data_IF_792455997700
#
_entry.id   IF_792455997700
#
_cell.length_a   1.000
_cell.length_b   1.000
_cell.length_c   1.000
_cell.angle_alpha   90.00
_cell.angle_beta   90.00
_cell.angle_gamma   90.00
#
_symmetry.space_group_name_H-M   'P 1'
#
loop_
_entity.id
_entity.type
_entity.pdbx_description
1 polymer ?
#
# COMPACT_ATOMS: atom_id res chain seq x y z
N UNK A 1 11.32 -14.44 3.16
CA UNK A 1 10.93 -13.41 3.50
C UNK A 1 10.96 -12.11 2.21
N UNK A 2 10.81 -12.44 1.28
CA UNK A 2 10.35 -11.76 -0.38
C UNK A 2 8.98 -12.36 -0.59
N UNK A 3 7.86 -12.93 -0.27
CA UNK A 3 6.43 -13.41 0.00
C UNK A 3 5.59 -12.66 0.29
N UNK A 4 6.12 -12.36 1.54
CA UNK A 4 4.95 -11.25 2.10
C UNK A 4 4.64 -10.16 1.58
N UNK A 5 4.81 -9.67 1.05
CA UNK A 5 4.70 -8.00 0.26
C UNK A 5 4.31 -8.22 -1.37
N UNK A 6 4.43 -9.40 -1.71
CA UNK A 6 3.90 -10.15 -3.36
C UNK A 6 2.50 -10.02 -3.15
N UNK A 7 1.74 -11.04 -2.26
CA UNK A 7 0.42 -11.35 -2.54
C UNK A 7 -0.60 -9.70 -1.90
N UNK A 8 0.06 -9.02 -1.38
CA UNK A 8 -0.77 -7.93 -1.04
C UNK A 8 -0.49 -6.71 -1.99
N UNK A 9 0.20 -6.72 -2.98
CA UNK A 9 0.61 -5.80 -4.05
C UNK A 9 0.11 -6.23 -4.90
N UNK A 10 -0.32 -7.86 -5.37
CA UNK A 10 -1.23 -8.33 -6.24
C UNK A 10 -2.82 -8.24 -6.44
N UNK A 11 -3.13 -8.00 -4.81
CA UNK A 11 -4.51 -7.61 -4.35
C UNK A 11 -4.49 -5.50 -4.61
N UNK A 12 -3.41 -4.73 -4.42
CA UNK A 12 -3.64 -3.95 -4.96
C UNK A 12 -3.37 -3.50 -6.51
N UNK A 13 -2.94 -4.28 -7.32
CA UNK A 13 -2.87 -4.67 -8.12
C UNK A 13 -4.02 -4.90 -9.26
N UNK A 14 -4.93 -5.36 -8.18
CA UNK A 14 -6.17 -6.07 -8.71
C UNK A 14 -7.06 -5.00 -8.37
N UNK A 15 -7.40 -4.29 -7.63
CA UNK A 15 -8.22 -3.38 -6.92
C UNK A 15 -7.73 -2.18 -8.54
N UNK A 16 -6.75 -1.65 -8.21
CA UNK A 16 -6.41 -0.54 -9.43
C UNK A 16 -6.75 -0.73 -10.69
N UNK A 17 -6.67 -2.18 -11.25
CA UNK A 17 -7.01 -2.68 -12.18
C UNK A 17 -8.85 -2.37 -12.79
N UNK A 18 -9.46 -2.93 -11.31
CA UNK A 18 -10.98 -2.84 -11.27
C UNK A 18 -11.31 -1.10 -12.13
N UNK A 19 -10.90 -0.53 -11.08
CA UNK A 19 -11.62 0.87 -10.91
C UNK A 19 -10.84 2.00 -11.63
N UNK A 20 -9.63 1.32 -12.27
CA UNK A 20 -9.26 1.84 -13.75
C UNK A 20 -10.41 1.78 -15.21
N UNK A 21 -11.33 1.34 -14.91
CA UNK A 21 -12.51 1.00 -15.69
C UNK A 21 -13.46 2.55 -15.80
N UNK A 22 -13.41 3.29 -14.77
CA UNK A 22 -13.70 4.25 -13.99
C UNK A 22 -12.85 5.95 -15.41
N UNK A 23 -13.61 6.44 -15.88
CA UNK A 23 -13.07 7.44 -16.26
C UNK A 23 -12.45 8.54 -15.24
N UNK A 24 -13.42 8.72 -13.87
CA UNK A 24 -13.15 9.62 -13.28
C UNK A 24 -11.49 9.42 -12.49
N UNK A 25 -10.91 7.88 -12.44
CA UNK A 25 -9.68 7.43 -11.72
C UNK A 25 -8.86 6.87 -12.56
N UNK A 26 -7.64 7.81 -12.84
CA UNK A 26 -7.01 7.52 -13.31
C UNK A 26 -5.08 7.07 -12.48
N UNK A 27 -4.80 5.82 -13.08
CA UNK A 27 -3.30 5.52 -12.01
C UNK A 27 -2.31 5.66 -13.71
N UNK A 28 -1.11 5.83 -13.20
CA UNK A 28 0.00 6.02 -13.99
C UNK A 28 0.37 4.77 -13.87
N UNK A 29 1.48 4.50 -14.86
CA UNK A 29 2.56 3.20 -15.53
C UNK A 29 2.87 2.65 -13.55
N UNK A 30 3.40 3.75 -13.15
CA UNK A 30 3.84 3.19 -11.78
C UNK A 30 3.28 3.73 -10.49
N UNK A 31 2.39 3.07 -9.78
CA UNK A 31 1.40 3.97 -8.29
C UNK A 31 1.87 3.77 -7.57
N UNK A 32 3.13 2.77 -7.31
CA UNK A 32 3.92 2.68 -5.79
C UNK A 32 4.95 3.65 -5.84
N UNK A 33 4.94 4.74 -4.98
CA UNK A 33 6.59 5.67 -4.79
C UNK A 33 6.71 5.29 -3.33
N UNK A 34 8.17 5.39 -3.49
CA UNK A 34 8.84 4.92 -2.06
C UNK A 34 7.68 5.98 -0.85
N UNK A 35 7.71 5.64 0.22
CA UNK A 35 7.21 6.16 1.67
C UNK A 35 8.35 6.27 2.59
N UNK A 36 8.02 6.62 3.48
CA UNK A 36 9.03 7.21 5.53
C UNK A 36 7.83 7.24 6.41
N UNK A 37 7.22 6.40 6.10
CA UNK A 37 6.15 6.28 7.74
C UNK A 37 6.55 5.56 8.82
N UNK A 38 6.60 5.79 10.26
CA UNK A 38 7.60 5.36 10.79
C UNK A 38 6.95 4.31 11.63
N UNK A 39 5.51 4.09 11.35
CA UNK A 39 4.79 2.27 11.25
C UNK A 39 5.24 1.49 10.62
N UNK A 40 6.16 1.34 9.74
CA UNK A 40 6.81 0.44 8.80
C UNK A 40 8.28 0.49 8.72
N UNK A 41 8.53 -0.80 8.10
CA UNK A 41 10.66 -1.17 7.84
C UNK A 41 10.64 -0.07 6.78
N UNK A 42 11.94 0.61 7.07
CA UNK A 42 13.01 1.63 6.43
C UNK A 42 12.37 0.53 4.71
N UNK A 43 12.64 1.61 3.86
CA UNK A 43 12.66 0.81 2.35
C UNK A 43 11.94 -0.56 2.01
N UNK A 44 10.67 -0.32 2.98
CA UNK A 44 9.79 -1.90 2.72
C UNK A 44 8.56 -0.95 2.90
N UNK A 45 8.32 -0.08 2.11
CA UNK A 45 7.00 0.90 2.05
C UNK A 45 6.96 1.75 0.85
N UNK A 46 5.80 2.12 0.32
CA UNK A 46 5.05 3.00 -0.17
C UNK A 46 4.14 3.59 0.43
N UNK A 47 3.68 4.44 -0.98
CA UNK A 47 2.38 4.90 -1.20
C UNK A 47 1.42 4.61 -2.21
N UNK A 48 -0.05 4.63 -2.43
CA UNK A 48 -0.15 4.37 -3.33
C UNK A 48 -0.69 5.49 -4.13
N UNK A 49 -0.31 5.84 -5.12
CA UNK A 49 -0.71 7.45 -5.86
C UNK A 49 -1.81 7.01 -7.04
N UNK A 50 -2.60 8.07 -7.63
CA UNK A 50 -3.08 8.45 -8.80
C UNK A 50 -2.28 9.01 -9.66
N UNK A 51 -2.40 9.16 -10.74
CA UNK A 51 -1.48 9.67 -12.22
C UNK A 51 -1.27 10.96 -11.90
N UNK A 52 -2.71 11.97 -11.04
CA UNK A 52 -1.91 13.10 -10.38
C UNK A 52 -0.78 13.37 -9.46
N UNK A 53 -1.06 12.15 -9.34
CA UNK A 53 0.03 12.72 -7.59
C UNK A 53 -0.52 12.22 -6.15
N UNK A 54 -2.06 12.54 -6.35
CA UNK A 54 -2.82 12.15 -4.74
C UNK A 54 -2.82 10.79 -4.05
N UNK A 55 -2.72 10.90 -3.12
CA UNK A 55 -1.99 10.00 -2.33
C UNK A 55 -3.32 9.26 -1.86
N UNK A 56 -3.62 7.77 -2.10
CA UNK A 56 -4.93 7.42 -2.22
C UNK A 56 -4.83 5.71 -0.90
N UNK A 57 -3.51 5.89 -0.87
CA UNK A 57 -3.27 4.17 0.18
C UNK A 57 -2.06 4.52 0.24
N UNK A 58 -1.36 3.44 1.38
CA UNK A 58 0.03 3.39 1.88
C UNK A 58 0.50 1.71 1.63
N UNK A 59 1.71 1.32 1.86
CA UNK A 59 1.17 -0.43 1.96
C UNK A 59 2.92 -0.25 2.52
N UNK A 60 3.16 -1.32 3.34
CA UNK A 60 4.30 -1.81 4.25
C UNK A 60 4.40 -2.98 5.28
N UNK A 61 5.87 -3.13 5.22
CA UNK A 61 5.95 -4.00 6.38
C UNK A 61 6.16 -3.23 7.68
N UNK A 62 4.89 -3.77 8.69
CA UNK A 62 4.77 -3.50 10.11
C UNK A 62 6.13 -3.33 10.62
N UNK A 63 6.62 -1.78 11.15
CA UNK A 63 7.98 -2.44 12.10
C UNK A 63 7.68 -3.11 13.51
N UNK A 64 8.70 -3.68 13.95
CA UNK A 64 8.57 -5.00 15.14
C UNK A 64 8.36 -4.01 16.48
N UNK A 65 8.52 -3.10 16.39
CA UNK A 65 7.99 -2.60 17.44
C UNK A 65 6.50 -2.42 17.96
N UNK A 66 5.74 -2.03 16.47
CA UNK A 66 4.58 -1.20 16.77
C UNK A 66 4.06 -2.94 16.74
N UNK A 67 4.49 -3.92 16.18
CA UNK A 67 3.85 -4.83 16.57
C UNK A 67 3.30 -5.83 17.87
N UNK A 68 5.19 -5.93 18.56
CA UNK A 68 5.22 -5.79 19.67
C UNK A 68 4.17 -4.92 20.70
N UNK A 69 3.90 -3.84 20.53
CA UNK A 69 2.99 -3.13 21.47
C UNK A 69 1.52 -3.99 21.18
N UNK A 70 1.44 -4.64 20.10
CA UNK A 70 -0.41 -4.58 19.81
C UNK A 70 -0.17 -6.29 19.77
N UNK A 71 0.86 -7.03 20.62
CA UNK A 71 0.87 -8.32 20.79
C UNK A 71 1.32 -9.35 19.80
N UNK A 72 1.70 -9.01 18.89
CA UNK A 72 1.27 -9.78 17.38
C UNK A 72 3.16 -10.17 17.69
N UNK A 73 2.70 -11.74 17.39
CA UNK A 73 4.50 -12.07 17.40
C UNK A 73 4.56 -12.32 15.93
N UNK A 74 4.09 -12.30 14.75
CA UNK A 74 4.26 -12.72 13.33
C UNK A 74 4.63 -10.87 12.73
N UNK A 75 5.31 -11.13 11.74
CA UNK A 75 5.76 -10.36 10.65
C UNK A 75 4.25 -9.93 9.74
N UNK A 76 3.75 -8.89 9.82
CA UNK A 76 2.56 -8.28 9.33
C UNK A 76 3.29 -7.70 7.75
N UNK A 77 2.42 -7.74 6.88
CA UNK A 77 2.58 -6.22 5.81
C UNK A 77 1.18 -5.74 5.94
N UNK A 78 0.84 -4.03 5.81
CA UNK A 78 -0.29 -4.17 5.91
C UNK A 78 -0.33 -3.40 4.59
N UNK A 79 -1.63 -2.56 4.64
CA UNK A 79 -2.25 -1.85 3.12
C UNK A 79 -3.51 -1.01 3.71
N UNK A 80 -3.66 -0.05 3.08
CA UNK A 80 -4.91 0.84 3.91
C UNK A 80 -5.02 1.39 2.45
N UNK A 81 -6.25 1.53 1.75
CA UNK A 81 -6.66 2.32 0.79
C UNK A 81 -7.49 3.10 1.01
N UNK A 82 -7.91 4.56 0.50
CA UNK A 82 -9.19 5.28 1.21
C UNK A 82 -9.87 4.94 -0.38
N UNK A 83 -11.17 4.14 -0.03
CA UNK A 83 -11.94 3.94 -0.83
C UNK A 83 -13.00 5.08 -1.36
N UNK A 84 -13.02 6.07 -0.69
CA UNK A 84 -13.84 7.18 -1.38
C UNK A 84 -12.95 7.92 -2.65
N UNK A 85 -11.72 8.04 -2.17
CA UNK A 85 -10.60 8.76 -3.62
C UNK A 85 -10.72 7.81 -4.57
N UNK A 86 -11.32 6.58 -4.61
CA UNK A 86 -11.46 5.61 -5.61
C UNK A 86 -12.90 5.63 -6.28
N UNK A 87 -13.77 6.69 -6.21
CA UNK A 87 -15.41 6.64 -6.44
C UNK A 87 -15.08 8.18 -7.45
#
# INVERSE_FOLDING_TARGET
>A
MLSITQEIMGLVDRIVKIVTHSPRIKFGQTYYVPSSEPEFFTKRQCKIVTSDGKQVGYLGIVHAEVLRKFGIPDPCTFVEIDIEALL
#
